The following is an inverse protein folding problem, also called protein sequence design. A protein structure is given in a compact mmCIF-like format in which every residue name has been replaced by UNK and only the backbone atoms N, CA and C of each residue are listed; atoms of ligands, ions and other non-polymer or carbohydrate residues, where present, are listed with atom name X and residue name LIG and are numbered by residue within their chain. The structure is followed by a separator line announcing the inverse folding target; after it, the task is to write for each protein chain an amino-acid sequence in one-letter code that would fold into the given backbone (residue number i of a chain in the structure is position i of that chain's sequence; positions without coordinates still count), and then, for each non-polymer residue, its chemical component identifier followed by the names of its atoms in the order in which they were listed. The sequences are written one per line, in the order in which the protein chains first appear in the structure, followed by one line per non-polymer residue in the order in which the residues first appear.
data_IF_378622652377
#
_entry.id   IF_378622652377
#
_cell.length_a   1.000
_cell.length_b   1.000
_cell.length_c   1.000
_cell.angle_alpha   90.00
_cell.angle_beta   90.00
_cell.angle_gamma   90.00
#
_symmetry.space_group_name_H-M   'P 1'
#
loop_
_entity.id
_entity.type
_entity.pdbx_description
1 polymer ?
#
# COMPACT_ATOMS: atom_id res chain seq x y z
N UNK A 1 3.17 -12.21 -9.86
CA UNK A 1 1.48 -12.28 -9.34
C UNK A 1 0.68 -10.87 -8.88
N UNK A 2 0.10 -10.51 -9.16
CA UNK A 2 -0.91 -9.20 -8.75
C UNK A 2 -1.28 -9.58 -7.34
N UNK A 3 -1.14 -9.19 -6.43
CA UNK A 3 -1.21 -9.31 -4.77
C UNK A 3 -1.41 -7.58 -4.29
N UNK A 4 -2.31 -7.57 -2.96
CA UNK A 4 -2.34 -6.39 -2.28
C UNK A 4 -2.21 -6.99 -0.63
N UNK A 5 -1.55 -6.72 0.16
CA UNK A 5 -1.55 -6.45 1.53
C UNK A 5 -1.12 -5.43 2.34
N UNK A 6 -1.63 -5.28 3.59
CA UNK A 6 -0.52 -4.52 4.54
C UNK A 6 1.21 -4.70 4.35
N UNK A 7 1.65 -3.86 4.37
CA UNK A 7 3.56 -3.86 4.94
C UNK A 7 3.30 -3.42 6.45
N UNK A 8 4.25 -4.14 6.92
CA UNK A 8 4.47 -3.92 8.34
C UNK A 8 4.53 -2.05 8.71
N UNK A 9 4.29 -1.26 9.69
CA UNK A 9 4.38 0.10 9.49
C UNK A 9 5.82 0.60 9.33
N UNK A 10 5.65 1.58 8.59
CA UNK A 10 7.63 1.80 9.61
C UNK A 10 7.26 3.15 10.80
N UNK A 11 7.69 3.24 11.23
CA UNK A 11 8.06 3.74 12.58
C UNK A 11 9.43 4.97 12.29
N UNK A 12 8.23 6.31 11.84
CA UNK A 12 9.21 7.20 11.45
C UNK A 12 10.50 7.58 12.71
N UNK A 13 11.72 7.14 12.56
CA UNK A 13 12.54 7.62 13.01
C UNK A 13 14.32 8.51 12.77
N UNK A 14 14.49 9.19 13.77
CA UNK A 14 15.36 10.11 13.16
C UNK A 14 16.96 10.61 13.81
N UNK A 15 18.10 10.58 13.12
CA UNK A 15 19.03 9.74 13.50
C UNK A 15 19.81 10.61 14.79
N UNK A 16 19.29 11.63 14.87
CA UNK A 16 19.89 12.43 16.63
C UNK A 16 18.37 12.52 17.21
N UNK A 17 17.08 11.79 17.17
CA UNK A 17 16.17 11.67 18.38
C UNK A 17 16.94 11.78 20.35
N UNK A 18 16.54 12.73 20.93
CA UNK A 18 16.59 13.16 21.89
C UNK A 18 15.40 11.93 22.64
N UNK A 19 15.86 11.84 23.65
CA UNK A 19 15.37 10.50 24.26
C UNK A 19 14.15 10.79 25.37
N UNK A 20 13.31 11.72 25.41
CA UNK A 20 12.00 12.13 24.71
C UNK A 20 10.60 11.25 24.05
N UNK A 21 11.58 11.34 22.60
CA UNK A 21 11.29 10.46 21.84
C UNK A 21 10.90 9.49 21.10
N UNK A 22 11.68 8.65 21.80
CA UNK A 22 11.85 7.42 22.41
C UNK A 22 10.41 6.39 22.59
N UNK A 23 9.96 6.94 23.64
CA UNK A 23 8.25 7.07 24.11
C UNK A 23 7.22 6.98 23.48
N UNK A 24 7.40 7.71 22.00
CA UNK A 24 6.37 8.11 21.20
C UNK A 24 6.99 8.96 19.92
N UNK A 25 6.73 7.46 18.96
CA UNK A 25 7.44 7.37 17.36
C UNK A 25 6.31 7.59 16.96
N UNK A 26 5.84 8.78 15.80
CA UNK A 26 4.77 8.69 14.72
C UNK A 26 5.51 7.17 13.82
N UNK A 27 4.00 6.67 13.40
CA UNK A 27 3.99 5.65 12.41
C UNK A 27 3.04 5.99 11.26
N UNK A 28 3.27 5.09 10.13
CA UNK A 28 3.15 5.16 9.06
C UNK A 28 2.26 3.66 8.46
N UNK A 29 1.23 3.43 7.90
CA UNK A 29 1.04 2.37 7.58
C UNK A 29 1.39 2.73 6.10
N UNK A 30 1.41 1.41 5.44
CA UNK A 30 1.72 1.11 3.89
C UNK A 30 0.86 0.27 3.44
N UNK A 31 0.02 0.05 2.66
CA UNK A 31 -0.26 -0.64 1.84
C UNK A 31 -0.26 -0.66 0.18
N UNK A 32 0.86 -2.14 0.32
CA UNK A 32 1.45 -2.61 -1.00
C UNK A 32 0.55 -3.48 -2.41
N UNK A 33 0.48 -2.65 -3.35
CA UNK A 33 -0.25 -3.29 -4.32
C UNK A 33 0.77 -3.87 -5.67
N UNK A 34 -0.10 -4.88 -6.34
CA UNK A 34 0.56 -5.01 -7.74
C UNK A 34 -0.54 -5.54 -8.44
N UNK A 35 -0.71 -4.16 -9.02
CA UNK A 35 -2.43 -4.52 -10.37
C UNK A 35 -1.90 -5.05 -11.31
N UNK A 36 -2.71 -5.60 -12.26
CA UNK A 36 -2.45 -6.29 -13.49
C UNK A 36 -3.43 -5.76 -14.48
N UNK A 37 -3.42 -5.42 -15.76
CA UNK A 37 -4.05 -4.38 -16.40
C UNK A 37 -2.83 -4.12 -17.82
N UNK A 38 -3.91 -4.32 -18.78
CA UNK A 38 -3.00 -4.11 -19.98
C UNK A 38 -1.88 -4.95 -19.95
N UNK A 39 -1.79 -5.89 -19.44
CA UNK A 39 -0.87 -7.57 -19.48
C UNK A 39 0.31 -6.66 -18.86
N UNK A 40 0.26 -5.85 -18.47
CA UNK A 40 1.35 -5.51 -17.64
C UNK A 40 1.10 -5.42 -15.86
N UNK A 41 2.28 -5.36 -15.32
CA UNK A 41 2.13 -5.63 -13.78
C UNK A 41 2.27 -4.04 -13.31
N UNK A 42 1.83 -3.46 -12.35
CA UNK A 42 1.55 -2.32 -11.77
C UNK A 42 2.34 -1.85 -10.71
N UNK A 43 3.14 -2.20 -9.92
CA UNK A 43 3.24 -1.47 -8.42
C UNK A 43 2.63 -0.46 -7.90
N UNK A 44 2.14 -0.48 -6.78
CA UNK A 44 1.41 0.59 -6.21
C UNK A 44 1.73 0.67 -4.60
N UNK A 45 2.35 1.55 -3.89
CA UNK A 45 2.19 1.79 -2.33
C UNK A 45 0.98 3.01 -2.17
N UNK A 46 0.37 2.23 -1.05
CA UNK A 46 -0.38 4.00 -0.48
C UNK A 46 0.08 3.87 0.81
N UNK A 47 0.09 4.82 1.85
CA UNK A 47 1.14 5.62 2.65
C UNK A 47 -0.12 6.59 3.48
N UNK A 48 -0.29 5.92 4.93
CA UNK A 48 -1.11 6.60 5.73
C UNK A 48 -0.94 7.05 7.08
N UNK A 49 -0.92 7.96 7.68
CA UNK A 49 -0.91 8.30 9.16
C UNK A 49 -2.25 7.27 9.77
N UNK A 50 -2.93 6.80 9.69
CA UNK A 50 -4.44 6.83 10.09
C UNK A 50 -3.88 4.96 10.29
N UNK A 51 -3.45 4.53 11.55
CA UNK A 51 -3.17 3.31 12.11
C UNK A 51 -3.90 2.07 12.26
N UNK A 52 -5.50 2.56 11.45
CA UNK A 52 -6.14 1.45 11.69
C UNK A 52 -6.18 0.55 10.33
N UNK A 53 -6.14 -0.46 10.48
CA UNK A 53 -6.27 -1.66 9.58
C UNK A 53 -7.43 -1.98 9.52
N UNK A 54 -8.96 -1.74 9.32
CA UNK A 54 -10.35 -2.04 9.68
C UNK A 54 -10.77 -1.74 8.39
N UNK A 55 -11.89 -2.10 8.17
CA UNK A 55 -12.56 -2.09 7.07
C UNK A 55 -12.65 -1.12 6.36
N UNK A 56 -12.93 0.18 6.86
CA UNK A 56 -13.18 1.61 6.08
C UNK A 56 -11.53 1.60 5.60
N UNK A 57 -10.64 1.70 6.17
CA UNK A 57 -9.57 2.11 5.72
C UNK A 57 -9.04 1.28 4.34
N UNK A 58 -9.62 -0.42 4.67
CA UNK A 58 -9.64 -0.68 3.67
C UNK A 58 -10.19 -0.23 2.39
N UNK A 59 -11.62 -0.14 2.37
CA UNK A 59 -12.64 0.12 1.34
C UNK A 59 -11.66 2.17 1.29
N UNK A 60 -11.28 2.73 1.86
CA UNK A 60 -10.88 3.95 1.11
C UNK A 60 -9.12 3.84 0.26
N UNK A 61 -8.65 2.60 0.57
CA UNK A 61 -7.55 2.47 -0.03
C UNK A 61 -7.80 1.37 -1.21
N UNK A 62 -8.72 1.19 -1.52
CA UNK A 62 -9.36 0.37 -3.04
C UNK A 62 -9.91 1.56 -3.41
N UNK A 63 -10.72 2.74 -2.85
CA UNK A 63 -10.49 3.62 -3.83
C UNK A 63 -10.11 4.42 -4.53
N UNK A 64 -9.15 4.54 -3.44
CA UNK A 64 -7.53 5.77 -4.05
C UNK A 64 -6.85 4.83 -4.65
N UNK A 65 -6.76 3.45 -5.05
CA UNK A 65 -6.14 2.63 -6.17
C UNK A 65 -6.63 3.19 -7.17
N UNK A 66 -7.95 3.17 -7.67
CA UNK A 66 -8.95 3.07 -9.01
C UNK A 66 -8.34 4.58 -9.49
N UNK A 67 -8.46 5.78 -8.73
CA UNK A 67 -8.08 6.87 -8.92
C UNK A 67 -6.99 7.13 -9.52
N UNK A 68 -5.40 6.34 -9.16
CA UNK A 68 -4.60 6.21 -9.83
C UNK A 68 -4.38 5.29 -10.93
N UNK A 69 -5.86 4.97 -11.75
CA UNK A 69 -5.54 4.10 -12.82
C UNK A 69 -6.37 5.05 -13.80
N UNK A 70 -6.09 4.48 -14.78
CA UNK A 70 -6.31 5.03 -16.07
C UNK A 70 -8.07 5.23 -16.98
N UNK A 71 -8.96 5.78 -17.22
CA UNK A 71 -10.13 5.68 -17.56
C UNK A 71 -9.85 4.79 -18.99
N UNK A 72 -8.78 4.28 -19.34
CA UNK A 72 -9.19 3.46 -20.73
C UNK A 72 -9.19 2.39 -20.17
N UNK A 73 -8.74 1.59 -18.89
CA UNK A 73 -8.53 0.30 -18.22
C UNK A 73 -9.86 -0.30 -18.19
N UNK A 74 -10.30 -1.36 -18.64
CA UNK A 74 -11.65 -2.19 -19.09
C UNK A 74 -11.11 -3.61 -18.09
N UNK A 75 -10.32 -3.95 -17.48
CA UNK A 75 -9.97 -5.04 -16.64
C UNK A 75 -8.77 -4.73 -15.68
N UNK A 76 -9.32 -4.98 -14.45
CA UNK A 76 -8.20 -4.87 -13.41
C UNK A 76 -8.36 -6.36 -12.75
N UNK A 77 -7.24 -6.63 -12.36
CA UNK A 77 -7.17 -7.90 -11.87
C UNK A 77 -6.07 -7.60 -10.42
N UNK A 78 -6.76 -8.10 -9.67
CA UNK A 78 -6.76 -7.77 -7.94
C UNK A 78 -6.67 -9.73 -7.59
N UNK A 79 -5.17 -9.64 -6.54
CA UNK A 79 -4.99 -10.80 -5.91
C UNK A 79 -5.34 -10.01 -4.38
N UNK A 80 -5.36 -10.69 -3.31
CA UNK A 80 -5.66 -9.87 -1.96
C UNK A 80 -5.10 -11.52 -1.05
N UNK A 81 -4.30 -10.71 -0.24
CA UNK A 81 -3.72 -11.60 1.45
C UNK A 81 -4.01 -11.24 2.48
N UNK A 82 -4.54 -12.05 3.18
CA UNK A 82 -5.06 -11.28 4.89
C UNK A 82 -5.97 -12.39 4.90
N UNK A 83 -6.17 -12.30 7.05
CA UNK A 83 -7.87 -12.60 7.15
C UNK A 83 -8.74 -12.21 7.12
N UNK A 84 -10.28 -12.23 7.69
CA UNK A 84 -11.13 -12.43 6.86
C UNK A 84 -11.30 -10.95 7.91
N UNK A 85 -10.52 -10.48 8.68
CA UNK A 85 -10.99 -8.59 9.16
C UNK A 85 -10.26 -8.20 8.39
N UNK A 86 -9.33 -8.63 7.37
CA UNK A 86 -8.70 -7.50 6.72
C UNK A 86 -9.45 -7.74 5.39
N UNK A 87 -8.38 -8.16 4.26
CA UNK A 87 -9.29 -8.33 2.92
C UNK A 87 -9.96 -8.88 2.61
N UNK A 88 -10.61 -10.10 3.36
CA UNK A 88 -10.78 -11.24 3.20
C UNK A 88 -12.44 -10.97 3.72
N UNK A 89 -13.02 -9.42 3.62
CA UNK A 89 -14.48 -9.09 4.17
C UNK A 89 -15.38 -8.89 3.08
N UNK A 90 -16.66 -8.73 3.58
CA UNK A 90 -17.74 -8.76 2.75
C UNK A 90 -17.99 -7.20 2.09
N UNK A 91 -17.44 -6.39 3.17
CA UNK A 91 -17.53 -4.62 2.78
C UNK A 91 -16.76 -4.60 1.61
N UNK A 92 -15.39 -5.57 1.19
CA UNK A 92 -14.82 -5.10 0.08
C UNK A 92 -14.90 -5.54 -1.05
N UNK A 93 -16.33 -6.52 -0.79
CA UNK A 93 -17.00 -6.93 -2.38
C UNK A 93 -17.86 -5.94 -2.54
N UNK A 94 -18.67 -5.17 -1.82
CA UNK A 94 -19.57 -4.06 -1.86
C UNK A 94 -18.90 -3.45 -2.66
N UNK A 95 -17.73 -2.26 -1.73
CA UNK A 95 -16.82 -1.44 -2.68
C UNK A 95 -16.27 -1.78 -3.91
N UNK A 96 -15.92 -2.65 -4.24
CA UNK A 96 -15.36 -3.48 -5.86
C UNK A 96 -16.74 -3.37 -6.15
N UNK A 97 -18.03 -3.88 -6.19
CA UNK A 97 -19.29 -3.67 -7.05
C UNK A 97 -19.61 -2.09 -7.39
N UNK A 98 -19.31 -1.49 -6.13
CA UNK A 98 -19.76 0.22 -6.49
C UNK A 98 -18.94 0.47 -7.29
N UNK A 99 -17.68 0.06 -6.77
CA UNK A 99 -16.50 0.63 -8.04
C UNK A 99 -16.85 0.27 -9.40
N UNK A 100 -17.16 -1.09 -9.68
CA UNK A 100 -17.37 -1.52 -10.92
C UNK A 100 -18.27 -0.39 -11.78
N UNK A 101 -19.33 -0.71 -10.82
CA UNK A 101 -20.63 0.27 -11.32
C UNK A 101 -20.25 1.63 -11.70
N UNK A 102 -19.60 2.64 -10.73
CA UNK A 102 -19.32 3.77 -11.18
C UNK A 102 -18.01 4.29 -12.19
N UNK A 103 -17.03 3.04 -12.30
CA UNK A 103 -16.32 3.25 -13.30
C UNK A 103 -16.59 2.78 -14.57
N UNK A 104 -17.48 1.93 -14.80
CA UNK A 104 -17.58 0.89 -15.58
C UNK A 104 -16.31 0.14 -16.06
N UNK A 105 -15.61 -0.38 -15.17
CA UNK A 105 -14.46 -1.37 -15.05
C UNK A 105 -14.73 -2.66 -14.87
N UNK A 106 -13.87 -3.78 -15.32
CA UNK A 106 -14.65 -4.95 -14.48
C UNK A 106 -13.12 -5.71 -13.49
N UNK A 107 -13.27 -5.67 -12.46
CA UNK A 107 -12.93 -5.91 -11.02
C UNK A 107 -12.19 -7.17 -11.28
N UNK A 108 -11.24 -8.08 -11.31
CA UNK A 108 -11.65 -9.78 -10.89
C UNK A 108 -10.83 -9.95 -9.58
N UNK A 109 -11.47 -10.14 -8.63
CA UNK A 109 -10.45 -10.05 -7.36
C UNK A 109 -10.97 -11.50 -7.06
N UNK A 110 -8.97 -12.10 -6.87
CA UNK A 110 -9.04 -13.59 -6.05
C UNK A 110 -8.39 -13.01 -4.84
N UNK A 111 -8.17 -14.76 -4.02
CA UNK A 111 -7.73 -14.49 -2.75
C UNK A 111 -7.14 -15.78 -2.25
N UNK A 112 -6.00 -15.36 -1.87
CA UNK A 112 -5.02 -16.72 -1.40
C UNK A 112 -5.50 -17.47 -0.01
N UNK A 113 -5.86 -19.00 0.31
CA UNK A 113 -5.47 -19.53 1.45
C UNK A 113 -4.93 -18.82 2.09
N UNK A 114 -5.39 -18.78 3.41
CA UNK A 114 -4.76 -18.31 5.04
C UNK A 114 -3.18 -18.81 5.02
N UNK A 115 -2.13 -18.33 5.16
CA UNK A 115 -0.73 -18.96 4.97
C UNK A 115 0.08 -19.44 3.88
N UNK A 116 0.12 -18.92 3.07
CA UNK A 116 0.48 -19.13 1.98
C UNK A 116 1.30 -17.54 1.31
N UNK A 117 2.28 -17.78 1.33
CA UNK A 117 3.41 -17.12 0.19
C UNK A 117 3.58 -15.80 0.93
N UNK A 118 4.73 -15.41 1.35
CA UNK A 118 5.01 -14.24 1.00
C UNK A 118 5.55 -14.12 -0.70
N UNK A 119 4.73 -12.97 -0.88
CA UNK A 119 4.37 -12.68 -2.43
C UNK A 119 5.21 -11.39 -2.64
N UNK A 120 5.32 -10.80 -3.58
CA UNK A 120 5.98 -9.87 -4.51
C UNK A 120 5.70 -8.02 -3.32
N UNK A 121 4.58 -8.01 -3.10
CA UNK A 121 3.80 -7.09 -2.33
C UNK A 121 5.02 -6.92 -0.80
N UNK A 122 5.36 -7.89 -0.44
CA UNK A 122 6.30 -7.76 0.51
C UNK A 122 7.48 -6.95 0.57
N UNK A 123 8.48 -7.27 -0.95
CA UNK A 123 9.42 -6.80 -1.19
C UNK A 123 9.30 -5.19 -1.96
N UNK A 124 8.15 -4.58 -2.31
CA UNK A 124 7.50 -3.65 -2.55
C UNK A 124 7.91 -2.89 -1.31
N UNK A 125 7.41 -3.04 0.39
CA UNK A 125 7.20 -2.23 0.93
C UNK A 125 8.57 -2.22 1.77
N UNK A 126 9.17 -3.57 1.66
CA UNK A 126 10.81 -3.49 1.98
C UNK A 126 11.50 -2.43 0.95
N UNK A 127 11.13 -2.70 0.17
CA UNK A 127 12.15 -1.64 -0.89
C UNK A 127 11.92 -0.13 -0.84
N UNK A 128 10.63 0.50 -0.33
CA UNK A 128 10.22 1.41 -0.07
C UNK A 128 10.71 1.91 0.66
N UNK A 129 10.45 1.07 2.62
CA UNK A 129 11.07 1.44 3.77
C UNK A 129 12.67 1.48 3.70
N UNK A 130 13.30 0.65 2.94
CA UNK A 130 14.65 0.95 2.95
C UNK A 130 15.24 1.89 2.16
N UNK A 131 14.69 2.39 1.14
CA UNK A 131 14.86 3.43 0.34
C UNK A 131 15.00 4.68 1.49
N UNK A 132 13.68 5.00 2.04
CA UNK A 132 12.99 6.44 3.14
C UNK A 132 14.53 6.29 3.99
N UNK A 133 14.73 5.04 5.19
CA UNK A 133 15.48 4.74 6.13
C UNK A 133 16.88 4.87 5.81
N UNK A 134 17.29 4.76 4.28
CA UNK A 134 18.65 5.07 3.66
C UNK A 134 18.88 6.44 3.40
N UNK A 135 17.57 7.56 3.11
CA UNK A 135 17.67 8.83 2.92
C UNK A 135 17.86 9.23 4.56
N UNK A 136 17.03 8.76 5.32
CA UNK A 136 17.45 9.43 6.62
C UNK A 136 18.52 9.18 7.66
N UNK A 137 19.59 8.07 6.86
CA UNK A 137 20.54 7.58 7.81
C UNK A 137 21.85 8.27 6.82
N UNK A 138 21.66 8.97 5.76
CA UNK A 138 22.80 9.68 5.01
C UNK A 138 22.22 10.78 5.37
N UNK A 139 21.52 11.86 6.03
CA UNK A 139 21.04 12.77 6.55
C UNK A 139 20.45 13.76 5.63
N UNK A 140 19.59 13.16 4.36
CA UNK A 140 19.50 13.52 3.51
C UNK A 140 18.20 14.37 3.39
N UNK A 141 17.38 13.63 4.94
CA UNK A 141 16.12 13.72 5.09
C UNK A 141 15.19 13.17 6.63
N UNK A 142 14.78 14.83 6.95
CA UNK A 142 14.09 14.42 8.36
C UNK A 142 12.66 14.05 8.04
N UNK A 143 12.60 12.45 8.58
CA UNK A 143 11.22 11.78 7.99
C UNK A 143 10.45 12.03 8.97
N UNK A 144 9.19 12.86 8.97
CA UNK A 144 7.68 12.36 9.17
C UNK A 144 6.61 12.30 8.31
N UNK A 145 5.61 12.23 8.81
CA UNK A 145 4.61 11.38 8.06
C UNK A 145 4.54 11.95 6.58
N UNK A 146 4.02 13.15 6.85
CA UNK A 146 3.98 13.58 5.49
C UNK A 146 5.45 14.22 4.60
N UNK A 147 6.31 13.48 5.51
CA UNK A 147 7.65 13.40 4.49
C UNK A 147 7.68 12.07 3.72
N UNK A 148 7.42 10.54 4.99
CA UNK A 148 7.30 10.15 4.35
C UNK A 148 6.40 9.39 3.12
N UNK A 149 5.14 9.98 3.17
CA UNK A 149 4.58 9.91 1.95
C UNK A 149 5.25 10.39 0.60
N UNK A 150 6.07 11.54 0.64
CA UNK A 150 6.64 11.85 -0.35
C UNK A 150 7.88 11.60 -1.10
N UNK A 151 8.31 10.86 0.06
CA UNK A 151 9.81 9.68 -0.56
C UNK A 151 9.33 8.64 -0.88
N UNK A 152 8.79 7.97 -0.18
CA UNK A 152 7.69 6.96 -0.82
C UNK A 152 6.94 6.55 -2.07
N UNK A 153 6.47 7.86 -2.34
CA UNK A 153 6.34 8.44 -3.97
C UNK A 153 7.17 8.06 -4.73
N UNK A 154 8.75 9.11 -4.44
CA UNK A 154 9.49 9.11 -5.11
C UNK A 154 10.91 7.23 -5.13
N UNK A 155 10.24 6.85 -4.34
CA UNK A 155 11.31 5.45 -4.00
C UNK A 155 9.95 4.36 -5.50
N UNK A 156 8.53 4.78 -5.28
CA UNK A 156 7.95 3.62 -5.96
C UNK A 156 7.99 3.88 -7.23
N UNK A 157 7.99 5.44 -7.86
CA UNK A 157 8.16 5.87 -9.74
C UNK A 157 9.86 4.97 -9.71
N UNK A 158 11.11 5.37 -8.68
CA UNK A 158 11.64 4.34 -9.06
C UNK A 158 11.54 2.86 -9.36
N UNK A 159 10.34 2.11 -8.81
CA UNK A 159 10.46 0.56 -8.57
C UNK A 159 9.56 0.42 -10.25
N UNK A 160 8.95 1.43 -10.82
CA UNK A 160 8.31 1.70 -12.35
C UNK A 160 9.10 1.71 -13.68
N UNK A 161 10.41 2.12 -13.22
CA UNK A 161 11.64 2.56 -14.48
C UNK A 161 12.71 1.55 -14.55
#
# INVERSE_FOLDING_TARGET
MPQVDFSENYTCMFQEEIQRAHWKQDQVILVTAVLLFDGKLHPSVITSDNLDHGKDTIVAYIYHLQDTLSNTVETISIWSYGPLSQFKNRFIVAAISALQEKHKVNIRRKFFATSHGKGSVVGIGGSVKRQVWTSVSTRKAIVTDATFAQLAKQASNMLRS
#
